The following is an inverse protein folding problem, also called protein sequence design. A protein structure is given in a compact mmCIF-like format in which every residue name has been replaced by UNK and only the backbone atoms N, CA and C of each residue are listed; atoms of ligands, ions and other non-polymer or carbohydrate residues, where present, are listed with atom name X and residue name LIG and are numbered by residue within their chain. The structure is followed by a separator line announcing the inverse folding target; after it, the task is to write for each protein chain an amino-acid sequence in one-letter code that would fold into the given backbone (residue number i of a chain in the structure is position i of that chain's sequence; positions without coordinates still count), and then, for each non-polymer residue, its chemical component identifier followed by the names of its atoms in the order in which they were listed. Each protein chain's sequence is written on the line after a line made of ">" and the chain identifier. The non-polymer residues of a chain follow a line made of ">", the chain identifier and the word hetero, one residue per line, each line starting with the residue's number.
data_IF_324380457809
#
_entry.id   IF_324380457809
#
_cell.length_a   1.000
_cell.length_b   1.000
_cell.length_c   1.000
_cell.angle_alpha   90.00
_cell.angle_beta   90.00
_cell.angle_gamma   90.00
#
_symmetry.space_group_name_H-M   'P 1'
#
loop_
_entity.id
_entity.type
_entity.pdbx_description
1 polymer ?
#
# COMPACT_ATOMS: atom_id res chain seq x y z
N UNK A 1 -33.99 33.26 -12.54
CA UNK A 1 -33.78 32.44 -10.46
C UNK A 1 -33.02 31.09 -10.99
N UNK A 2 -32.34 30.65 -9.78
CA UNK A 2 -31.13 30.07 -9.88
C UNK A 2 -31.94 28.97 -8.98
N UNK A 3 -32.07 27.42 -9.36
CA UNK A 3 -32.52 26.25 -8.51
C UNK A 3 -31.37 25.48 -8.84
N UNK A 4 -30.22 25.48 -8.18
CA UNK A 4 -29.65 24.88 -7.45
C UNK A 4 -29.51 22.87 -6.78
N UNK A 5 -28.34 22.89 -7.18
CA UNK A 5 -27.84 21.75 -7.10
C UNK A 5 -28.18 20.57 -6.24
N UNK A 6 -28.79 19.29 -6.29
CA UNK A 6 -28.91 17.98 -5.61
C UNK A 6 -27.67 17.34 -5.10
N UNK A 7 -26.81 18.50 -4.23
CA UNK A 7 -25.70 17.92 -3.41
C UNK A 7 -26.09 16.59 -2.09
N UNK A 8 -26.68 15.76 -2.60
CA UNK A 8 -26.69 14.56 -1.66
C UNK A 8 -26.63 13.25 -2.23
N UNK A 9 -25.32 12.82 -2.68
CA UNK A 9 -24.98 12.14 -3.33
C UNK A 9 -24.12 10.94 -2.80
N UNK A 10 -25.05 10.34 -1.57
CA UNK A 10 -24.89 8.95 -0.57
C UNK A 10 -23.45 8.98 -0.23
N UNK A 11 -23.12 9.88 1.01
CA UNK A 11 -21.65 9.66 1.54
C UNK A 11 -22.02 7.66 2.58
N UNK A 12 -22.94 7.18 2.18
CA UNK A 12 -23.44 5.85 2.91
C UNK A 12 -22.94 4.23 1.89
N UNK A 13 -22.19 4.53 1.06
CA UNK A 13 -21.69 3.37 0.68
C UNK A 13 -20.06 2.92 0.72
N UNK A 14 -19.21 3.38 1.16
CA UNK A 14 -17.75 3.55 1.22
C UNK A 14 -17.05 2.89 2.27
N UNK A 15 -18.22 2.42 3.49
CA UNK A 15 -17.48 1.18 4.13
C UNK A 15 -17.63 -0.12 2.78
N UNK A 16 -16.93 -0.46 2.20
CA UNK A 16 -17.04 -1.44 1.83
C UNK A 16 -15.80 -2.72 3.23
N UNK A 17 -16.64 -3.61 3.62
CA UNK A 17 -16.34 -4.22 5.08
C UNK A 17 -15.13 -4.15 5.56
N UNK A 18 -14.59 -3.40 6.26
CA UNK A 18 -13.31 -3.72 6.46
C UNK A 18 -12.79 -4.91 7.15
N UNK A 19 -12.28 -5.92 6.79
CA UNK A 19 -12.18 -7.39 6.99
C UNK A 19 -11.34 -7.54 8.61
N UNK A 20 -10.28 -6.71 8.32
CA UNK A 20 -8.76 -6.75 9.06
C UNK A 20 -8.39 -5.47 9.35
N UNK A 21 -7.84 -5.21 10.22
CA UNK A 21 -7.01 -4.67 10.28
C UNK A 21 -5.49 -4.81 10.17
N UNK A 22 -4.39 -4.54 9.96
CA UNK A 22 -3.00 -5.15 10.03
C UNK A 22 -2.20 -4.12 10.65
N UNK A 23 -1.05 -4.78 11.93
CA UNK A 23 -0.59 -3.99 12.70
C UNK A 23 1.02 -4.01 11.95
N UNK A 24 1.59 -3.16 11.69
CA UNK A 24 3.11 -2.94 10.89
C UNK A 24 4.13 -2.22 11.79
N UNK A 25 4.79 -2.62 12.63
CA UNK A 25 5.58 -1.55 13.25
C UNK A 25 6.68 -1.12 12.10
N UNK A 26 6.65 0.55 11.99
CA UNK A 26 7.60 1.18 11.06
C UNK A 26 8.30 2.16 12.09
N UNK A 27 9.69 2.51 11.80
CA UNK A 27 10.24 3.54 12.56
C UNK A 27 9.95 3.96 13.98
N UNK A 28 9.30 2.71 14.89
CA UNK A 28 9.56 3.09 16.03
C UNK A 28 7.60 3.53 16.67
N UNK A 29 6.86 3.59 15.66
CA UNK A 29 5.45 3.53 15.68
C UNK A 29 4.28 2.50 15.15
N UNK A 30 3.43 2.42 15.17
CA UNK A 30 2.69 1.18 14.58
C UNK A 30 2.17 1.62 13.37
N UNK A 31 2.00 1.02 12.20
CA UNK A 31 0.88 1.59 11.05
C UNK A 31 -0.35 0.03 11.08
N UNK A 32 -1.42 1.00 11.39
CA UNK A 32 -2.82 0.40 11.44
C UNK A 32 -3.44 0.57 9.37
N UNK A 33 -3.32 -0.58 9.06
CA UNK A 33 -3.56 -1.28 7.74
C UNK A 33 -4.61 -1.87 7.62
N UNK A 34 -6.02 -0.46 7.23
CA UNK A 34 -7.58 -1.29 6.73
C UNK A 34 -7.45 -2.15 5.71
N UNK A 35 -7.82 -3.31 5.98
CA UNK A 35 -8.04 -4.59 4.24
C UNK A 35 -9.47 -4.77 4.00
N UNK A 36 -10.10 -4.03 3.19
CA UNK A 36 -11.08 -4.10 2.45
C UNK A 36 -11.25 -6.15 2.67
N UNK A 37 -12.78 -6.25 2.79
CA UNK A 37 -13.20 -7.67 2.35
C UNK A 37 -13.09 -7.40 0.58
N UNK A 38 -12.39 -8.93 0.53
CA UNK A 38 -12.36 -9.70 -0.65
C UNK A 38 -12.20 -10.90 -0.81
N UNK A 39 -13.34 -11.65 -1.23
CA UNK A 39 -13.74 -13.07 -1.01
C UNK A 39 -12.22 -13.94 -2.03
N UNK A 40 -11.83 -12.95 -2.75
CA UNK A 40 -11.01 -13.75 -3.78
C UNK A 40 -9.77 -13.50 -3.89
N UNK A 41 -9.44 -12.57 -2.58
CA UNK A 41 -7.42 -11.91 -2.22
C UNK A 41 -7.47 -11.99 -0.50
N UNK A 42 -6.36 -12.79 -0.45
CA UNK A 42 -5.93 -12.51 1.38
C UNK A 42 -4.76 -12.00 1.18
N UNK A 43 -4.75 -10.62 2.03
CA UNK A 43 -3.96 -10.40 2.71
C UNK A 43 -3.03 -10.88 3.82
N UNK A 44 -1.77 -11.24 4.74
CA UNK A 44 -1.69 -11.16 5.82
C UNK A 44 -0.57 -10.47 5.99
N UNK A 45 -0.05 -10.51 7.36
CA UNK A 45 0.98 -10.07 7.38
C UNK A 45 2.13 -11.27 8.60
N UNK A 46 3.24 -11.13 8.27
CA UNK A 46 3.90 -11.89 8.74
C UNK A 46 5.88 -11.39 9.27
N UNK A 47 5.92 -11.47 10.13
CA UNK A 47 7.35 -10.55 10.83
C UNK A 47 7.32 -8.98 10.17
N UNK A 48 6.53 -8.49 10.28
CA UNK A 48 6.58 -6.73 9.73
C UNK A 48 6.27 -6.93 8.00
N UNK A 49 6.36 -8.49 7.44
CA UNK A 49 6.09 -8.51 6.11
C UNK A 49 4.59 -8.81 5.66
N UNK A 50 4.31 -7.88 5.02
CA UNK A 50 2.53 -7.82 4.07
C UNK A 50 2.84 -8.70 3.02
N UNK A 51 2.26 -9.99 2.95
CA UNK A 51 1.62 -10.70 1.39
C UNK A 51 0.20 -10.46 1.08
N UNK A 52 0.07 -10.60 -0.24
CA UNK A 52 -1.33 -10.15 -0.85
C UNK A 52 -1.08 -11.40 -1.78
N UNK A 53 -2.18 -12.39 -1.86
CA UNK A 53 -2.18 -13.58 -2.49
C UNK A 53 -3.90 -14.04 -2.70
N UNK A 54 -4.09 -14.20 -3.83
CA UNK A 54 -5.27 -14.70 -4.13
C UNK A 54 -5.54 -16.01 -5.09
N UNK A 55 -7.04 -16.17 -5.08
CA UNK A 55 -6.94 -18.16 -5.68
C UNK A 55 -7.04 -18.36 -7.31
N UNK A 56 -7.08 -17.02 -8.30
CA UNK A 56 -6.40 -17.08 -9.44
C UNK A 56 -6.69 -15.71 -9.98
N UNK A 57 -6.97 -14.44 -9.31
CA UNK A 57 -7.28 -13.29 -10.02
C UNK A 57 -5.82 -12.05 -9.66
N UNK A 58 -5.54 -12.39 -10.87
CA UNK A 58 -4.34 -11.27 -10.69
C UNK A 58 -4.64 -10.13 -10.68
N UNK A 59 -5.24 -9.19 -11.07
CA UNK A 59 -5.85 -7.97 -11.24
C UNK A 59 -6.94 -7.45 -9.87
N UNK A 60 -7.49 -9.05 -8.87
CA UNK A 60 -7.92 -8.42 -7.75
C UNK A 60 -7.01 -8.19 -6.55
N UNK A 61 -5.60 -9.01 -6.62
CA UNK A 61 -4.49 -8.41 -6.12
C UNK A 61 -3.77 -7.52 -6.55
N UNK A 62 -3.84 -7.11 -7.81
CA UNK A 62 -3.55 -5.81 -7.87
C UNK A 62 -4.39 -4.43 -7.59
N UNK A 63 -5.35 -4.96 -7.73
CA UNK A 63 -6.69 -3.73 -6.73
C UNK A 63 -5.96 -3.82 -5.22
N UNK A 64 -6.15 -4.59 -4.71
CA UNK A 64 -5.89 -5.01 -3.12
C UNK A 64 -4.41 -4.31 -2.89
N UNK A 65 -3.98 -4.72 -4.25
CA UNK A 65 -2.74 -3.72 -3.44
C UNK A 65 -2.96 -2.20 -3.76
N UNK A 66 -3.56 -1.91 -4.66
CA UNK A 66 -3.33 -0.37 -4.90
C UNK A 66 -4.37 0.56 -3.92
N UNK A 67 -5.19 -0.12 -3.02
CA UNK A 67 -5.84 0.36 -2.23
C UNK A 67 -4.73 0.57 -0.47
N UNK A 68 -3.68 -0.47 -0.16
CA UNK A 68 -2.85 -0.69 0.31
C UNK A 68 -2.09 -0.06 0.34
N UNK A 69 -1.17 0.99 -0.77
CA UNK A 69 -1.01 1.48 -1.53
C UNK A 69 -1.11 2.99 -0.86
N UNK A 70 -2.36 3.16 -1.72
CA UNK A 70 -3.54 4.15 -1.00
C UNK A 70 -3.54 4.75 0.04
N UNK A 71 -3.86 3.79 0.68
CA UNK A 71 -4.18 3.94 2.55
C UNK A 71 -2.63 4.17 3.28
N UNK A 72 -1.51 3.71 3.34
CA UNK A 72 0.10 3.66 3.21
C UNK A 72 0.13 5.41 2.79
N UNK A 73 -0.40 5.83 1.49
CA UNK A 73 -0.06 7.51 1.09
C UNK A 73 -0.35 8.09 1.97
N UNK A 74 -1.98 7.72 2.71
CA UNK A 74 -2.76 8.64 3.16
C UNK A 74 -2.36 8.76 4.91
N UNK A 75 -2.06 7.55 5.32
CA UNK A 75 -1.63 8.05 6.43
C UNK A 75 -0.33 8.18 6.77
N UNK A 76 0.97 8.47 5.93
CA UNK A 76 1.83 9.11 5.99
C UNK A 76 1.66 10.28 5.44
N UNK A 77 0.54 11.21 5.10
CA UNK A 77 0.49 12.68 4.44
C UNK A 77 -0.40 12.90 5.56
N UNK A 78 -0.94 12.60 6.39
CA UNK A 78 -1.75 12.42 7.61
C UNK A 78 -0.86 12.71 8.49
N UNK A 79 0.22 12.12 8.71
CA UNK A 79 1.37 11.69 10.00
C UNK A 79 2.28 12.83 9.77
N UNK A 80 2.61 13.47 8.50
CA UNK A 80 3.73 14.41 8.12
C UNK A 80 3.01 15.72 8.68
N UNK A 81 1.57 15.80 8.18
CA UNK A 81 0.60 17.11 8.35
C UNK A 81 0.87 17.33 9.94
N UNK A 82 0.38 16.57 10.98
CA UNK A 82 -0.03 16.33 12.25
C UNK A 82 1.86 16.73 12.62
N UNK A 83 2.49 16.48 12.24
CA UNK A 83 4.13 17.31 12.35
C UNK A 83 4.36 18.65 12.11
N UNK A 84 3.79 19.22 11.25
CA UNK A 84 4.13 20.39 10.44
C UNK A 84 4.58 20.38 9.35
N UNK A 85 4.91 19.30 8.72
CA UNK A 85 5.58 18.47 7.61
C UNK A 85 4.47 18.56 6.63
N UNK A 86 5.17 18.28 5.50
CA UNK A 86 4.44 18.04 3.80
C UNK A 86 5.40 16.84 3.38
N UNK A 87 4.91 16.12 2.53
CA UNK A 87 5.27 15.08 1.85
C UNK A 87 5.98 16.08 0.47
N UNK A 88 7.49 15.62 0.24
CA UNK A 88 8.21 16.31 -0.71
C UNK A 88 7.75 16.04 -2.11
N UNK A 89 8.02 14.29 -2.23
CA UNK A 89 7.89 13.62 -3.41
C UNK A 89 7.39 11.86 -3.30
N UNK A 90 6.77 11.59 -3.96
CA UNK A 90 6.83 10.16 -3.67
C UNK A 90 6.94 9.74 -4.99
N UNK A 91 7.73 8.06 -4.74
CA UNK A 91 8.26 7.45 -6.19
C UNK A 91 7.26 5.95 -6.71
N UNK A 92 7.55 5.73 -7.18
CA UNK A 92 7.53 3.79 -7.21
C UNK A 92 8.18 3.23 -8.59
N UNK A 93 10.02 3.30 -8.30
CA UNK A 93 10.76 2.81 -8.68
C UNK A 93 10.70 0.82 -9.15
N UNK A 94 11.10 0.64 -10.11
CA UNK A 94 11.23 -0.68 -10.87
C UNK A 94 12.78 -0.73 -10.17
N UNK A 95 13.50 -1.77 -9.77
CA UNK A 95 14.89 -1.84 -9.14
C UNK A 95 15.43 -3.08 -10.12
N UNK A 96 15.08 -3.98 -10.17
CA UNK A 96 15.07 -5.61 -10.67
C UNK A 96 14.17 -6.04 -11.47
N UNK A 97 14.11 -6.80 -12.45
CA UNK A 97 13.30 -7.77 -13.17
C UNK A 97 14.43 -8.99 -13.22
N UNK A 98 13.52 -10.02 -12.63
CA UNK A 98 14.05 -11.88 -12.62
C UNK A 98 13.18 -12.59 -13.19
N UNK A 99 13.47 -12.45 -14.95
CA UNK A 99 12.93 -13.87 -15.54
C UNK A 99 12.85 -14.77 -15.75
N UNK A 100 13.75 -15.54 -14.82
CA UNK A 100 13.78 -16.82 -14.40
C UNK A 100 12.78 -17.35 -13.31
N UNK A 101 12.64 -16.05 -12.51
CA UNK A 101 11.40 -16.36 -10.93
C UNK A 101 10.41 -15.46 -11.68
N UNK A 102 10.11 -15.04 -12.79
CA UNK A 102 9.04 -13.83 -12.62
C UNK A 102 8.50 -13.25 -11.59
N UNK A 103 9.85 -12.61 -11.24
CA UNK A 103 9.82 -11.44 -10.14
C UNK A 103 9.80 -10.18 -10.62
N UNK A 104 9.29 -8.86 -10.33
CA UNK A 104 9.68 -7.75 -10.31
C UNK A 104 9.73 -6.89 -8.65
N UNK A 105 11.33 -6.89 -9.12
CA UNK A 105 11.33 -6.03 -7.43
C UNK A 105 11.02 -4.74 -7.31
N UNK A 106 10.30 -3.54 -6.88
CA UNK A 106 10.07 -2.41 -6.56
C UNK A 106 10.43 -1.65 -5.31
N UNK A 107 10.26 -0.52 -5.46
CA UNK A 107 10.61 0.56 -4.39
C UNK A 107 9.77 1.59 -4.83
N UNK A 108 8.66 1.64 -3.59
CA UNK A 108 7.49 2.75 -3.42
C UNK A 108 8.29 3.16 -2.25
N UNK A 109 8.42 4.63 -2.23
CA UNK A 109 8.32 5.68 -1.07
C UNK A 109 8.52 7.35 -1.39
N UNK A 110 7.85 7.54 0.30
CA UNK A 110 7.54 9.19 0.50
C UNK A 110 8.66 9.55 1.28
N UNK A 111 9.13 10.73 0.35
CA UNK A 111 10.10 11.81 0.75
C UNK A 111 9.34 12.84 1.81
N UNK A 112 9.77 12.63 3.23
CA UNK A 112 8.89 13.98 4.26
C UNK A 112 10.12 14.52 4.91
N UNK A 113 10.82 15.66 4.11
CA UNK A 113 12.05 15.95 4.65
C UNK A 113 13.76 15.10 4.64
N UNK A 114 13.81 14.90 5.84
CA UNK A 114 14.82 14.34 6.11
C UNK A 114 14.53 12.68 6.35
N UNK A 115 13.48 12.30 6.31
CA UNK A 115 12.83 10.76 6.14
C UNK A 115 12.62 10.29 4.99
N UNK A 116 12.87 9.07 4.60
CA UNK A 116 11.86 8.43 3.73
C UNK A 116 11.36 7.23 3.97
N UNK A 117 10.63 7.07 3.71
CA UNK A 117 9.57 5.88 4.30
C UNK A 117 8.68 5.42 2.88
N UNK A 118 8.29 4.25 3.37
CA UNK A 118 7.72 3.48 2.20
C UNK A 118 7.78 1.84 2.30
N UNK A 119 8.10 1.09 0.87
CA UNK A 119 8.17 -0.25 1.18
C UNK A 119 8.49 -0.63 0.27
N UNK A 120 9.66 -1.64 0.44
CA UNK A 120 10.07 -2.72 -1.22
C UNK A 120 8.92 -3.88 -1.16
N UNK A 121 8.97 -4.10 -2.35
CA UNK A 121 7.53 -4.90 -2.78
C UNK A 121 8.19 -5.98 -4.10
N UNK A 122 7.61 -7.00 -3.89
CA UNK A 122 8.50 -8.04 -4.64
C UNK A 122 6.85 -8.49 -5.34
N UNK A 123 7.03 -8.49 -6.80
CA UNK A 123 5.42 -8.28 -7.67
C UNK A 123 6.08 -10.13 -8.46
N UNK A 124 5.20 -11.32 -7.63
CA UNK A 124 5.59 -12.88 -8.42
C UNK A 124 4.59 -12.98 -9.15
N UNK A 125 4.37 -12.66 -10.74
CA UNK A 125 3.82 -12.86 -11.78
C UNK A 125 3.18 -14.21 -11.85
N UNK A 126 2.33 -14.49 -12.20
CA UNK A 126 1.23 -16.07 -12.45
C UNK A 126 2.26 -16.61 -13.67
N UNK A 127 2.87 -17.68 -13.38
CA UNK A 127 3.35 -18.34 -14.52
C UNK A 127 2.71 -19.92 -14.37
N UNK A 128 2.09 -20.44 -15.57
CA UNK A 128 1.27 -21.22 -15.87
C UNK A 128 -0.22 -21.46 -14.60
N UNK A 129 0.32 -22.89 -14.10
CA UNK A 129 -0.80 -23.25 -12.98
C UNK A 129 -0.64 -22.16 -12.03
N UNK A 130 0.81 -21.55 -11.41
CA UNK A 130 1.06 -20.80 -10.02
C UNK A 130 0.32 -19.39 -9.94
N UNK A 131 -0.30 -19.56 -9.28
CA UNK A 131 -0.66 -17.82 -8.62
C UNK A 131 0.39 -16.87 -8.59
N UNK A 132 -0.10 -15.47 -8.90
CA UNK A 132 0.91 -14.73 -8.55
C UNK A 132 0.44 -14.39 -7.01
N UNK A 133 1.38 -13.76 -6.37
CA UNK A 133 1.41 -12.76 -4.81
C UNK A 133 2.41 -11.68 -5.19
N UNK A 134 2.19 -10.93 -3.89
CA UNK A 134 2.63 -9.67 -3.77
C UNK A 134 3.38 -9.60 -2.64
N UNK A 135 4.84 -9.52 -1.92
CA UNK A 135 5.55 -9.83 -1.07
C UNK A 135 5.55 -7.70 -0.53
N UNK A 136 5.65 -6.94 0.01
CA UNK A 136 5.64 -6.10 0.80
C UNK A 136 6.44 -5.47 1.74
N UNK A 137 7.70 -4.84 2.10
CA UNK A 137 8.72 -4.52 3.33
C UNK A 137 8.94 -3.37 3.54
N UNK A 138 7.73 -2.88 4.44
CA UNK A 138 7.84 -1.78 4.53
C UNK A 138 9.19 -1.39 5.58
N UNK A 139 9.33 0.03 5.29
CA UNK A 139 10.71 0.37 6.07
C UNK A 139 10.71 2.23 6.37
N UNK A 140 10.88 2.44 7.04
CA UNK A 140 12.09 3.71 7.74
C UNK A 140 13.19 4.97 7.71
N UNK A 141 13.71 4.97 6.96
CA UNK A 141 14.91 5.60 6.74
C UNK A 141 14.76 7.20 7.12
N UNK A 142 16.13 7.17 8.13
CA UNK A 142 16.54 8.80 8.11
C UNK A 142 17.31 9.47 7.07
N UNK A 143 17.62 10.24 6.39
CA UNK A 143 18.63 10.68 5.74
C UNK A 143 19.55 10.94 6.64
N UNK A 144 20.72 10.72 7.20
CA UNK A 144 21.67 11.32 7.65
C UNK A 144 21.83 12.80 7.25
N UNK A 145 22.10 14.06 7.88
CA UNK A 145 22.11 15.27 7.58
C UNK A 145 23.74 15.37 7.01
N UNK A 146 24.52 15.09 5.74
CA UNK A 146 25.95 15.32 5.35
C UNK A 146 26.01 16.87 5.29
#
# INVERSE_FOLDING_TARGET
>A
MPQQYSLYRSENKKDELIEKTLEVSLGGGTFYLDVPRNPMVYVSETKGIIYINGSSYWDSIMYMFRDIKGEFTRYITVLAQSLGKTPISTRDELLEVDENKGVEKRKYSINVYDIEVGFYYNVYLPQGTRNGFIEIIPFFMQKSKH
#
